data_IF_628820023720
#
_entry.id   IF_628820023720
#
_cell.length_a   1.000
_cell.length_b   1.000
_cell.length_c   1.000
_cell.angle_alpha   90.00
_cell.angle_beta   90.00
_cell.angle_gamma   90.00
#
_symmetry.space_group_name_H-M   'P 1'
#
loop_
_entity.id
_entity.type
_entity.pdbx_description
1 polymer ?
#
# COMPACT_ATOMS: atom_id res chain seq x y z
N UNK A 1 6.97 -5.89 -8.82
CA UNK A 1 7.66 -6.43 -8.42
C UNK A 1 7.84 -7.68 -7.52
N UNK A 2 6.94 -7.05 -5.96
CA UNK A 2 7.63 -8.30 -4.90
C UNK A 2 5.84 -9.10 -4.86
N UNK A 3 4.76 -8.74 -5.71
CA UNK A 3 4.02 -10.13 -5.96
C UNK A 3 4.18 -11.18 -6.95
N UNK A 4 4.97 -10.41 -8.00
CA UNK A 4 5.56 -12.01 -8.66
C UNK A 4 6.51 -12.61 -8.60
N UNK A 5 7.63 -11.70 -7.64
CA UNK A 5 8.47 -12.86 -7.00
C UNK A 5 8.34 -13.62 -5.84
N UNK A 6 7.18 -13.04 -4.95
CA UNK A 6 6.66 -14.28 -4.00
C UNK A 6 5.67 -15.23 -5.09
N UNK A 7 5.53 -15.25 -6.07
CA UNK A 7 4.56 -15.93 -6.50
C UNK A 7 5.83 -17.10 -7.18
N UNK A 8 6.88 -16.25 -7.58
CA UNK A 8 8.13 -17.26 -8.42
C UNK A 8 9.32 -17.94 -7.25
N UNK A 9 9.21 -17.45 -5.98
CA UNK A 9 9.80 -17.76 -5.16
C UNK A 9 9.47 -18.61 -4.17
N UNK A 10 8.34 -18.86 -3.81
CA UNK A 10 7.62 -19.07 -2.82
C UNK A 10 7.89 -21.17 -3.30
N UNK A 11 7.98 -21.86 -4.53
CA UNK A 11 8.36 -22.89 -4.84
C UNK A 11 9.53 -23.42 -4.14
N UNK A 12 10.37 -22.07 -3.53
CA UNK A 12 11.86 -22.36 -3.03
C UNK A 12 11.40 -22.10 -1.56
N UNK A 13 10.76 -21.87 -1.22
CA UNK A 13 10.55 -21.85 0.52
C UNK A 13 11.06 -20.16 0.48
N UNK A 14 11.10 -19.32 -0.17
CA UNK A 14 11.31 -17.87 -0.28
C UNK A 14 10.32 -17.55 0.03
N UNK A 15 10.19 -16.27 1.00
CA UNK A 15 9.02 -15.21 0.94
C UNK A 15 9.73 -13.80 0.86
N UNK A 16 8.59 -13.25 0.17
CA UNK A 16 8.66 -11.63 -0.44
C UNK A 16 7.48 -10.57 0.00
N UNK A 17 8.35 -9.64 0.18
CA UNK A 17 7.15 -8.44 1.31
C UNK A 17 7.91 -7.24 0.78
N UNK A 18 7.34 -6.35 0.92
CA UNK A 18 7.16 -4.82 0.83
C UNK A 18 7.05 -4.36 2.07
N UNK A 19 7.24 -2.91 2.17
CA UNK A 19 7.26 -2.02 3.31
C UNK A 19 6.90 -0.49 2.85
N UNK A 20 5.80 -0.02 3.49
CA UNK A 20 4.95 1.32 2.95
C UNK A 20 5.43 2.12 4.23
N UNK A 21 6.59 2.62 4.24
CA UNK A 21 7.17 3.47 5.71
C UNK A 21 6.65 4.91 6.03
N UNK A 22 6.52 5.09 7.06
CA UNK A 22 6.12 6.57 6.79
C UNK A 22 7.13 7.18 8.25
N UNK A 23 8.15 7.65 8.29
CA UNK A 23 9.04 7.84 9.52
C UNK A 23 9.44 9.29 9.11
N UNK A 24 9.80 9.88 10.00
CA UNK A 24 10.85 11.16 10.59
C UNK A 24 12.42 10.63 10.36
N UNK A 25 12.80 11.77 9.24
CA UNK A 25 14.31 11.72 8.93
C UNK A 25 14.95 12.88 8.12
N UNK A 26 16.34 13.08 8.63
CA UNK A 26 16.75 14.00 7.42
C UNK A 26 16.23 13.92 5.95
N UNK A 27 15.72 13.14 5.86
CA UNK A 27 15.54 13.15 4.25
C UNK A 27 13.96 13.63 3.88
N UNK A 28 12.97 13.31 5.31
CA UNK A 28 12.10 13.37 5.22
C UNK A 28 11.16 14.60 6.32
N UNK A 29 12.43 15.53 6.74
CA UNK A 29 11.61 16.27 7.79
C UNK A 29 10.61 17.39 7.44
N UNK A 30 10.95 18.24 6.47
CA UNK A 30 10.88 19.42 4.91
C UNK A 30 9.53 18.94 4.89
N UNK A 31 9.11 17.60 5.00
CA UNK A 31 7.49 17.07 4.18
C UNK A 31 6.71 16.83 5.51
N UNK A 32 7.05 16.93 6.69
CA UNK A 32 6.46 16.40 7.69
C UNK A 32 5.93 17.76 8.41
N UNK A 33 6.25 18.98 7.92
CA UNK A 33 5.19 20.10 8.75
C UNK A 33 5.00 20.38 9.76
N UNK A 34 6.62 20.70 10.68
CA UNK A 34 6.60 21.21 12.05
C UNK A 34 6.38 19.61 12.95
N UNK A 35 6.14 18.83 12.53
CA UNK A 35 6.43 17.38 13.13
C UNK A 35 7.50 17.42 14.52
N UNK A 36 8.40 17.97 13.97
CA UNK A 36 9.93 18.18 14.41
C UNK A 36 9.68 18.76 15.80
N UNK A 37 8.13 19.63 16.27
CA UNK A 37 8.18 20.31 17.35
C UNK A 37 7.14 19.61 18.23
N UNK A 38 6.86 18.44 18.06
CA UNK A 38 6.57 18.08 19.12
C UNK A 38 7.07 15.95 19.29
N UNK A 39 7.27 15.83 20.68
CA UNK A 39 8.19 14.51 21.14
C UNK A 39 7.28 13.64 20.93
N UNK A 40 5.67 13.18 21.21
CA UNK A 40 5.05 12.59 21.16
C UNK A 40 4.96 11.92 19.39
N UNK A 41 4.78 13.04 18.79
CA UNK A 41 4.74 12.90 17.06
C UNK A 41 6.08 12.11 16.61
N UNK A 42 7.31 12.91 17.05
CA UNK A 42 8.15 12.14 17.20
C UNK A 42 8.86 11.12 17.14
N UNK A 43 7.99 10.29 18.11
CA UNK A 43 8.53 9.12 19.01
C UNK A 43 7.80 7.93 18.11
N UNK A 44 6.38 8.64 17.47
CA UNK A 44 6.06 7.77 16.47
C UNK A 44 5.84 7.48 15.09
N UNK A 45 6.94 8.26 14.80
CA UNK A 45 7.34 8.24 13.77
C UNK A 45 8.71 7.98 13.78
N UNK A 46 9.51 7.48 14.63
CA UNK A 46 10.72 7.02 15.28
C UNK A 46 10.95 5.84 13.50
N UNK A 47 12.18 6.05 12.80
CA UNK A 47 12.40 5.22 11.90
C UNK A 47 12.58 3.38 12.69
N UNK A 48 12.67 3.05 13.98
CA UNK A 48 12.79 2.18 14.86
C UNK A 48 11.74 1.49 14.81
N UNK A 49 10.58 2.21 14.26
CA UNK A 49 9.11 1.50 14.43
C UNK A 49 9.20 0.90 12.85
N UNK A 50 10.02 1.18 12.27
CA UNK A 50 10.33 0.83 10.68
C UNK A 50 10.97 -0.67 10.77
N UNK A 51 11.75 -0.30 11.57
CA UNK A 51 12.92 -1.36 11.68
C UNK A 51 12.39 -2.27 12.37
N UNK A 52 11.31 -2.63 13.20
CA UNK A 52 10.54 -3.46 13.79
C UNK A 52 10.00 -4.80 13.22
N UNK A 53 9.05 -3.69 11.89
CA UNK A 53 8.20 -4.70 11.12
C UNK A 53 9.19 -5.36 9.83
N UNK A 54 10.55 -4.65 9.47
CA UNK A 54 11.52 -5.38 8.87
C UNK A 54 12.09 -6.42 9.25
N UNK A 55 12.34 -6.34 10.84
CA UNK A 55 12.75 -7.61 11.58
C UNK A 55 12.14 -8.49 12.02
N UNK A 56 10.66 -8.50 11.92
CA UNK A 56 9.89 -9.37 12.39
C UNK A 56 9.49 -10.33 10.71
N UNK A 57 9.61 -9.51 9.41
CA UNK A 57 9.55 -9.92 8.15
C UNK A 57 10.69 -11.15 7.60
N UNK A 58 11.73 -10.33 8.20
CA UNK A 58 12.85 -11.46 8.12
C UNK A 58 13.30 -12.53 9.61
N UNK A 59 11.93 -12.74 10.64
CA UNK A 59 12.16 -13.68 11.34
C UNK A 59 11.13 -14.90 10.96
N UNK A 60 11.07 -16.27 11.79
CA UNK A 60 10.68 -16.98 11.73
C UNK A 60 8.82 -16.75 12.11
N UNK A 61 8.48 -15.36 13.01
CA UNK A 61 7.35 -15.16 13.70
C UNK A 61 6.46 -14.66 12.34
N UNK A 62 7.14 -14.54 10.92
CA UNK A 62 6.52 -14.05 9.67
C UNK A 62 5.99 -15.26 8.67
N UNK A 63 6.05 -16.66 9.63
CA UNK A 63 5.77 -17.84 8.59
C UNK A 63 4.57 -17.79 8.16
N UNK A 64 4.06 -18.10 7.18
CA UNK A 64 3.00 -17.74 6.34
C UNK A 64 2.83 -16.31 5.60
N UNK A 65 3.46 -15.15 5.91
CA UNK A 65 3.32 -13.94 5.00
C UNK A 65 4.12 -13.89 3.94
N UNK A 66 3.29 -13.84 2.94
CA UNK A 66 4.36 -14.26 1.39
C UNK A 66 3.61 -12.78 0.78
N UNK A 67 4.11 -11.98 -0.38
CA UNK A 67 3.53 -11.05 -0.93
C UNK A 67 2.59 -9.92 -0.62
N UNK A 68 2.91 -9.82 0.47
CA UNK A 68 1.84 -8.46 1.29
C UNK A 68 3.06 -7.17 1.58
N UNK A 69 1.75 -6.22 2.02
CA UNK A 69 2.80 -4.77 1.97
C UNK A 69 1.90 -4.45 3.17
N UNK A 70 3.25 -4.34 4.08
CA UNK A 70 2.79 -3.49 5.48
C UNK A 70 3.42 -2.28 5.33
N UNK A 71 2.37 -1.60 5.91
CA UNK A 71 2.23 -0.09 5.83
C UNK A 71 2.75 0.41 7.41
N UNK A 72 3.71 1.06 7.92
CA UNK A 72 4.01 1.62 9.08
C UNK A 72 4.60 2.55 9.18
N UNK A 73 3.72 3.25 10.45
CA UNK A 73 4.33 4.98 10.99
C UNK A 73 2.89 5.35 11.63
N UNK A 74 3.54 6.53 12.36
CA UNK A 74 2.78 7.48 13.05
C UNK A 74 1.62 5.95 14.34
N UNK A 75 2.79 5.45 15.02
CA UNK A 75 1.94 4.63 15.78
C UNK A 75 1.21 3.31 15.24
N UNK A 76 0.76 3.18 13.83
CA UNK A 76 -0.31 2.23 13.24
C UNK A 76 0.57 1.24 12.28
N UNK A 77 0.59 -0.06 12.24
CA UNK A 77 0.90 -1.14 11.24
C UNK A 77 -0.24 -1.72 10.75
N UNK A 78 -0.21 -1.68 9.49
CA UNK A 78 -1.25 -2.02 8.63
C UNK A 78 -0.82 -2.78 7.49
N UNK A 79 -1.95 -4.00 7.08
CA UNK A 79 -1.93 -4.64 5.66
C UNK A 79 -2.12 -3.82 4.31
N UNK A 80 -1.48 -3.83 3.25
CA UNK A 80 -2.19 -3.07 2.17
C UNK A 80 -2.79 -4.02 0.85
N UNK A 81 -3.31 -4.10 0.84
CA UNK A 81 -4.52 -4.72 -0.30
C UNK A 81 -4.20 -4.02 -1.52
N UNK A 82 -4.12 -4.67 -2.55
CA UNK A 82 -3.51 -4.15 -3.85
C UNK A 82 -4.62 -3.50 -4.73
N UNK A 83 -4.54 -3.79 -6.09
CA UNK A 83 -5.41 -3.51 -6.84
C UNK A 83 -6.79 -4.44 -7.60
N UNK A 84 -7.79 -4.33 -7.00
CA UNK A 84 -8.93 -5.07 -7.35
C UNK A 84 -10.22 -4.82 -8.44
N UNK A 85 -10.81 -5.00 -9.24
CA UNK A 85 -11.89 -4.40 -10.09
C UNK A 85 -12.59 -4.44 -9.04
N UNK A 86 -13.04 -3.16 -9.22
CA UNK A 86 -14.25 -1.97 -8.49
C UNK A 86 -15.86 -2.04 -9.34
N UNK A 87 -15.36 -1.97 -10.73
CA UNK A 87 -16.66 -1.75 -11.51
C UNK A 87 -16.67 -2.72 -12.96
N UNK A 88 -16.93 -2.72 -13.93
CA UNK A 88 -16.88 -3.64 -14.93
C UNK A 88 -17.86 -3.11 -16.26
N UNK A 89 -17.11 -3.08 -17.53
CA UNK A 89 -18.47 -2.54 -18.66
C UNK A 89 -17.59 -3.85 -19.72
N UNK A 90 -18.96 -4.55 -20.08
CA UNK A 90 -18.79 -5.31 -20.78
C UNK A 90 -19.22 -4.95 -22.23
N UNK A 91 -18.43 -5.74 -23.04
CA UNK A 91 -18.85 -5.35 -24.70
C UNK A 91 -18.89 -6.80 -25.70
N UNK A 92 -20.19 -7.39 -26.17
CA UNK A 92 -20.35 -8.76 -27.00
C UNK A 92 -19.03 -8.18 -28.71
N UNK A 93 -18.25 -6.75 -28.91
CA UNK A 93 -17.89 -6.34 -29.69
C UNK A 93 -16.38 -5.87 -28.99
N UNK A 94 -15.83 -5.30 -29.91
CA UNK A 94 -14.30 -4.71 -29.29
C UNK A 94 -14.64 -3.54 -29.04
N UNK A 95 -14.13 -3.08 -27.95
CA UNK A 95 -13.78 -1.66 -27.47
C UNK A 95 -13.30 -0.88 -28.29
N UNK A 96 -13.80 0.22 -28.30
CA UNK A 96 -13.69 1.28 -29.36
C UNK A 96 -13.51 2.90 -27.77
N UNK A 97 -12.47 3.82 -28.43
CA UNK A 97 -12.90 5.16 -27.18
C UNK A 97 -14.02 5.26 -27.00
N UNK A 98 -14.72 5.69 -28.15
CA UNK A 98 -16.02 6.32 -27.76
C UNK A 98 -16.55 5.13 -27.00
N UNK A 99 -17.11 3.98 -27.44
CA UNK A 99 -17.52 3.12 -26.20
C UNK A 99 -17.13 3.05 -24.92
N UNK A 100 -16.04 3.30 -24.97
CA UNK A 100 -15.32 3.19 -23.07
C UNK A 100 -15.95 4.58 -22.70
N UNK A 101 -15.92 5.78 -23.63
CA UNK A 101 -16.21 6.78 -23.13
C UNK A 101 -17.18 7.05 -22.56
N UNK A 102 -18.26 6.16 -23.46
CA UNK A 102 -19.83 6.20 -23.52
C UNK A 102 -20.27 5.52 -21.79
N UNK A 103 -19.07 4.48 -21.54
CA UNK A 103 -19.65 3.74 -20.64
C UNK A 103 -18.85 4.11 -19.32
N UNK A 104 -18.40 5.64 -19.37
CA UNK A 104 -17.74 6.32 -18.28
C UNK A 104 -18.27 6.13 -16.92
N UNK A 105 -19.34 6.53 -16.56
CA UNK A 105 -20.32 6.47 -15.72
C UNK A 105 -20.59 5.11 -15.10
N UNK A 106 -20.52 4.04 -15.82
CA UNK A 106 -20.56 2.87 -15.48
C UNK A 106 -19.50 2.33 -14.78
N UNK A 107 -18.26 2.67 -15.67
CA UNK A 107 -16.86 2.36 -14.86
C UNK A 107 -16.11 2.77 -13.51
N UNK A 108 -16.85 4.45 -13.64
CA UNK A 108 -16.91 5.03 -12.39
C UNK A 108 -17.64 4.80 -11.13
N UNK A 109 -18.69 4.20 -11.20
CA UNK A 109 -19.82 4.18 -10.34
C UNK A 109 -19.71 4.30 -9.28
N UNK A 110 -18.53 3.12 -8.71
CA UNK A 110 -17.98 2.71 -7.28
C UNK A 110 -16.69 2.93 -7.24
N UNK A 111 -16.15 4.02 -7.98
CA UNK A 111 -14.88 4.71 -7.82
C UNK A 111 -14.98 6.13 -8.11
N UNK A 112 -14.32 7.61 -7.45
CA UNK A 112 -13.76 8.49 -7.92
C UNK A 112 -12.83 8.20 -8.88
N UNK A 113 -13.26 9.28 -9.97
CA UNK A 113 -12.67 9.19 -11.30
C UNK A 113 -11.28 10.33 -10.81
N UNK A 114 -11.19 10.89 -9.59
CA UNK A 114 -9.90 11.85 -8.92
C UNK A 114 -9.03 11.07 -8.79
N UNK A 115 -8.16 12.07 -8.16
CA UNK A 115 -6.84 12.05 -7.44
C UNK A 115 -7.16 11.08 -6.27
N UNK A 116 -6.52 9.90 -6.36
CA UNK A 116 -6.45 9.27 -4.69
C UNK A 116 -6.26 9.90 -3.28
N UNK A 117 -6.73 9.76 -2.27
CA UNK A 117 -6.22 10.79 -1.27
C UNK A 117 -4.19 9.97 -0.37
N UNK A 118 -3.78 10.85 -0.24
CA UNK A 118 -2.37 10.51 -0.40
C UNK A 118 -2.83 9.49 0.97
N UNK A 119 -3.43 9.39 1.69
CA UNK A 119 -3.33 8.80 3.32
C UNK A 119 -4.83 7.63 3.18
N UNK A 120 -4.51 6.57 2.56
CA UNK A 120 -5.69 5.31 2.64
C UNK A 120 -6.29 5.37 4.30
N UNK A 121 -7.67 5.51 4.36
CA UNK A 121 -8.11 4.81 5.73
C UNK A 121 -8.87 3.43 5.87
N UNK A 122 -8.53 3.18 6.95
CA UNK A 122 -9.74 1.56 6.16
C UNK A 122 -10.93 1.35 6.07
N UNK A 123 -11.50 1.27 5.52
CA UNK A 123 -12.76 0.95 4.95
C UNK A 123 -13.53 0.29 5.94
N UNK A 124 -14.02 0.67 7.24
CA UNK A 124 -15.09 -0.19 7.97
C UNK A 124 -16.12 -0.81 7.59
#
# INVERSE_FOLDING_TARGET
MTIVLARELERFGVRVNAIAPVALTRLTEDLMGGVVDDTAAKASLDPANVAAAVGWLASDLSDGVNGQVVKIGGGVCQIVEGWRPVSELKSDVPFTIESIAAGRETLFKASDPGIPPFLLQIER
#
